data_IF_841924349191
#
_entry.id   IF_841924349191
#
_cell.length_a   1.000
_cell.length_b   1.000
_cell.length_c   1.000
_cell.angle_alpha   90.00
_cell.angle_beta   90.00
_cell.angle_gamma   90.00
#
_symmetry.space_group_name_H-M   'P 1'
#
loop_
_entity.id
_entity.type
_entity.pdbx_description
1 polymer ?
#
# COMPACT_ATOMS: atom_id res chain seq x y z
N UNK A 1 56.26 -0.15 -11.00
CA UNK A 1 56.20 0.27 -9.57
C UNK A 1 55.26 1.32 -9.24
N UNK A 2 54.58 1.29 -8.19
CA UNK A 2 53.83 2.69 -7.98
C UNK A 2 52.20 2.70 -8.35
N UNK A 3 51.30 2.38 -7.64
CA UNK A 3 50.82 2.35 -6.20
C UNK A 3 49.88 0.90 -5.83
N UNK A 4 50.48 0.41 -4.29
CA UNK A 4 50.08 -0.02 -3.68
C UNK A 4 48.56 0.94 -2.97
N UNK A 5 47.30 0.21 -3.85
CA UNK A 5 46.16 1.20 -3.17
C UNK A 5 46.09 0.41 -1.55
N UNK A 6 46.40 1.80 -0.94
CA UNK A 6 46.38 2.02 0.82
C UNK A 6 45.63 1.17 1.36
N UNK A 7 45.68 0.49 2.53
CA UNK A 7 44.67 -0.35 2.97
C UNK A 7 43.68 0.76 3.14
N UNK A 8 42.07 -0.04 2.74
CA UNK A 8 41.02 0.69 3.11
C UNK A 8 41.14 0.65 4.88
N UNK A 9 40.90 1.92 5.64
CA UNK A 9 40.33 2.25 6.74
C UNK A 9 38.86 1.85 5.91
N UNK A 10 38.67 0.56 6.80
CA UNK A 10 37.39 0.34 6.97
C UNK A 10 36.62 0.61 8.24
N UNK A 11 35.90 1.58 8.13
CA UNK A 11 34.94 1.72 9.60
C UNK A 11 34.05 1.38 10.43
N UNK A 12 33.69 0.00 9.72
CA UNK A 12 32.84 -1.02 10.17
C UNK A 12 32.67 -1.05 11.37
N UNK A 13 33.80 -2.11 12.03
CA UNK A 13 33.87 -2.21 13.29
C UNK A 13 33.59 -1.43 14.22
N UNK A 14 34.27 0.24 14.24
CA UNK A 14 34.09 1.16 14.58
C UNK A 14 32.30 1.21 14.77
N UNK A 15 32.09 1.82 13.77
CA UNK A 15 30.95 2.06 13.56
C UNK A 15 29.87 1.55 14.48
N UNK A 16 29.59 -0.04 14.18
CA UNK A 16 29.01 -1.07 14.52
C UNK A 16 28.89 -1.10 15.88
N UNK A 17 30.02 -0.98 16.73
CA UNK A 17 30.40 -0.90 17.84
C UNK A 17 29.82 0.22 18.64
N UNK A 18 29.77 1.76 17.46
CA UNK A 18 29.03 2.63 18.55
C UNK A 18 27.64 2.33 18.22
N UNK A 19 27.02 2.65 17.06
CA UNK A 19 25.10 1.81 17.28
C UNK A 19 25.08 1.09 17.92
N UNK A 20 25.86 -0.01 18.54
CA UNK A 20 25.39 -1.08 19.38
C UNK A 20 24.89 -0.64 20.92
N UNK A 21 25.89 0.64 20.96
CA UNK A 21 25.45 1.63 22.28
C UNK A 21 24.20 1.54 22.83
N UNK A 22 23.22 2.30 21.65
CA UNK A 22 21.90 2.63 21.73
C UNK A 22 20.89 1.79 20.93
N UNK A 23 21.59 0.65 19.75
CA UNK A 23 21.15 0.09 19.09
C UNK A 23 21.79 -1.39 18.90
N UNK A 24 21.59 -2.03 19.82
CA UNK A 24 22.26 -3.40 19.47
C UNK A 24 21.58 -4.31 18.05
N UNK A 25 20.10 -4.46 18.11
CA UNK A 25 19.42 -5.09 16.78
C UNK A 25 19.87 -4.88 15.32
N UNK A 26 20.02 -3.53 15.70
CA UNK A 26 20.38 -2.74 14.21
C UNK A 26 22.03 -3.00 13.67
N UNK A 27 22.95 -2.67 15.00
CA UNK A 27 24.34 -3.51 14.75
C UNK A 27 24.43 -4.94 14.59
N UNK A 28 23.72 -5.64 14.89
CA UNK A 28 23.80 -7.53 14.42
C UNK A 28 23.00 -7.51 12.76
N UNK A 29 22.04 -6.88 13.05
CA UNK A 29 21.79 -6.86 11.65
C UNK A 29 22.58 -6.25 10.34
N UNK A 30 23.20 -5.20 10.70
CA UNK A 30 23.59 -4.92 9.32
C UNK A 30 25.19 -5.35 9.41
N UNK A 31 25.81 -5.48 10.41
CA UNK A 31 26.74 -6.68 10.48
C UNK A 31 26.57 -7.98 9.52
N UNK A 32 25.81 -8.68 9.84
CA UNK A 32 25.04 -9.53 9.07
C UNK A 32 24.92 -9.28 7.84
N UNK A 33 24.43 -8.08 7.31
CA UNK A 33 23.82 -7.95 6.12
C UNK A 33 25.44 -7.19 5.30
N UNK A 34 26.23 -7.33 5.72
CA UNK A 34 27.94 -6.71 5.12
C UNK A 34 28.45 -7.59 4.47
N UNK A 35 28.51 -6.92 2.88
CA UNK A 35 29.39 -7.87 2.10
C UNK A 35 30.23 -6.96 1.59
N UNK A 36 31.19 -7.16 1.42
CA UNK A 36 32.74 -6.40 0.42
C UNK A 36 32.40 -6.10 -0.84
N UNK A 37 31.56 -7.07 -1.36
CA UNK A 37 31.30 -7.04 -2.68
C UNK A 37 30.28 -6.47 -3.64
N UNK A 38 29.03 -6.09 -2.22
CA UNK A 38 28.22 -4.90 -2.61
C UNK A 38 27.75 -4.02 -1.57
N UNK A 39 27.83 -2.92 -2.31
CA UNK A 39 27.53 -2.43 -3.63
C UNK A 39 29.08 -2.12 -4.35
N UNK A 40 29.00 -1.71 -5.56
CA UNK A 40 30.23 -1.60 -6.27
C UNK A 40 30.29 -0.12 -5.71
N UNK A 41 32.03 0.20 -4.90
CA UNK A 41 32.46 1.29 -4.44
C UNK A 41 32.91 1.49 -5.81
N UNK A 42 32.94 2.83 -6.51
CA UNK A 42 34.01 4.25 -6.91
C UNK A 42 34.42 5.37 -6.18
N UNK A 43 35.56 5.56 -6.88
CA UNK A 43 35.90 6.82 -6.50
C UNK A 43 35.26 8.36 -7.45
N UNK A 44 35.05 8.98 -6.81
CA UNK A 44 34.56 10.26 -7.78
C UNK A 44 36.07 10.77 -7.86
N UNK A 45 35.41 11.96 -8.78
CA UNK A 45 37.38 13.27 -9.22
C UNK A 45 37.60 13.73 -7.76
N UNK A 46 36.92 14.00 -7.01
CA UNK A 46 37.35 14.52 -5.41
C UNK A 46 38.15 13.75 -4.74
N UNK A 47 37.99 11.91 -5.26
CA UNK A 47 38.55 11.01 -4.49
C UNK A 47 37.18 10.29 -3.18
N UNK A 48 36.02 11.36 -3.00
CA UNK A 48 35.31 10.76 -2.22
C UNK A 48 34.60 9.40 -2.57
N UNK A 49 34.63 8.34 -2.09
CA UNK A 49 34.00 6.96 -2.05
C UNK A 49 32.58 7.20 -2.51
N UNK A 50 31.97 6.68 -3.40
CA UNK A 50 30.59 6.49 -4.27
C UNK A 50 29.39 5.09 -4.50
N UNK A 51 28.65 4.56 -3.84
CA UNK A 51 28.11 3.49 -4.33
C UNK A 51 27.40 3.53 -5.38
N UNK A 52 27.58 2.72 -6.02
CA UNK A 52 26.70 1.97 -7.40
C UNK A 52 25.72 0.77 -7.27
N UNK A 53 24.58 1.46 -7.14
CA UNK A 53 23.54 0.62 -7.13
C UNK A 53 22.63 0.09 -8.83
N UNK A 54 23.00 -1.02 -8.72
CA UNK A 54 21.66 -1.17 -10.16
C UNK A 54 22.17 -0.45 -11.40
N UNK A 55 23.63 -0.18 -11.57
CA UNK A 55 24.44 0.58 -12.22
C UNK A 55 24.16 1.74 -12.10
N UNK A 56 23.23 2.58 -11.50
CA UNK A 56 23.40 3.82 -11.30
C UNK A 56 24.16 4.17 -9.88
N UNK A 57 24.66 5.45 -9.91
CA UNK A 57 26.06 5.71 -8.72
C UNK A 57 24.61 6.87 -8.00
N UNK A 58 24.95 6.38 -6.86
CA UNK A 58 23.69 7.18 -5.60
C UNK A 58 24.28 8.85 -5.34
N UNK A 59 25.26 9.13 -5.84
CA UNK A 59 26.24 9.94 -5.57
C UNK A 59 26.58 10.43 -6.46
N UNK A 60 27.31 12.15 -6.32
CA UNK A 60 27.98 12.69 -7.85
C UNK A 60 29.44 11.96 -7.84
N UNK A 61 29.56 11.84 -9.44
CA UNK A 61 31.09 10.82 -9.55
C UNK A 61 31.77 12.36 -9.74
N UNK A 62 31.52 13.86 -9.25
CA UNK A 62 32.72 14.19 -9.73
C UNK A 62 32.97 15.48 -8.04
N UNK A 63 31.64 15.42 -7.40
CA UNK A 63 31.86 16.31 -6.33
C UNK A 63 30.40 15.63 -5.50
N UNK A 64 30.57 14.81 -4.36
CA UNK A 64 29.43 14.03 -3.64
C UNK A 64 28.89 15.42 -2.48
N UNK A 65 30.22 16.36 -1.87
CA UNK A 65 29.57 16.81 -0.83
C UNK A 65 29.34 17.95 -1.28
N UNK A 66 29.58 18.95 -2.28
CA UNK A 66 29.10 19.61 -3.57
C UNK A 66 27.38 19.62 -3.53
N UNK A 67 27.14 18.48 -4.68
CA UNK A 67 25.96 17.73 -4.80
C UNK A 67 25.33 17.82 -3.16
N UNK A 68 25.30 17.19 -2.16
CA UNK A 68 25.01 16.91 -1.14
C UNK A 68 24.73 18.75 -0.70
N UNK A 69 25.55 19.02 -0.25
CA UNK A 69 25.10 20.89 -0.29
C UNK A 69 23.74 21.59 -0.65
N UNK A 70 24.33 21.41 -2.16
CA UNK A 70 23.20 22.13 -3.00
C UNK A 70 21.57 21.66 -2.76
N UNK A 71 21.79 20.24 -2.74
CA UNK A 71 20.44 19.17 -2.05
C UNK A 71 19.89 20.30 -1.05
N UNK A 72 20.62 20.05 -0.03
CA UNK A 72 20.17 20.78 1.34
C UNK A 72 20.10 21.61 1.33
N UNK A 73 20.06 22.66 0.92
CA UNK A 73 20.07 24.38 0.23
C UNK A 73 18.69 24.09 -0.32
N UNK A 74 18.33 23.20 -1.11
CA UNK A 74 16.95 23.16 -2.50
C UNK A 74 16.20 23.11 -1.27
N UNK A 75 16.03 22.12 -0.01
CA UNK A 75 14.89 22.21 0.44
C UNK A 75 14.23 22.63 1.47
N UNK A 76 15.19 24.17 1.67
CA UNK A 76 14.62 25.68 2.18
C UNK A 76 13.95 24.68 3.43
N UNK A 77 14.80 24.29 4.59
CA UNK A 77 14.16 23.83 5.58
C UNK A 77 14.25 24.68 6.87
N UNK A 78 13.25 25.09 6.86
CA UNK A 78 12.82 26.10 8.16
C UNK A 78 13.48 25.15 9.64
N UNK A 79 14.43 26.19 10.10
CA UNK A 79 15.10 25.42 11.30
C UNK A 79 14.58 25.61 12.75
N UNK A 80 12.95 26.44 12.66
CA UNK A 80 12.32 26.66 13.93
C UNK A 80 11.31 26.05 14.03
N UNK A 81 10.68 25.00 13.18
CA UNK A 81 9.68 24.21 12.76
C UNK A 81 10.25 23.05 13.84
N UNK A 82 9.32 22.57 14.48
CA UNK A 82 9.56 21.76 15.73
C UNK A 82 9.04 20.02 14.52
N UNK A 83 9.30 19.55 14.95
CA UNK A 83 8.96 17.89 13.90
C UNK A 83 10.22 16.86 13.46
N UNK A 84 9.86 15.86 13.36
CA UNK A 84 11.03 14.55 13.06
C UNK A 84 11.40 14.87 11.24
N UNK A 85 12.40 14.85 11.10
CA UNK A 85 12.99 14.88 9.53
C UNK A 85 12.96 13.19 8.95
N UNK A 86 12.66 12.69 8.13
CA UNK A 86 12.11 11.22 7.87
C UNK A 86 13.17 11.39 6.53
N UNK A 87 14.64 10.64 6.53
CA UNK A 87 15.21 10.67 5.05
C UNK A 87 15.29 9.46 4.32
N UNK A 88 15.04 9.62 3.50
CA UNK A 88 14.51 8.65 2.33
C UNK A 88 15.65 7.68 1.70
N UNK A 89 16.48 7.01 2.02
CA UNK A 89 17.90 6.96 1.63
C UNK A 89 18.91 7.15 1.65
N UNK A 90 19.98 6.51 2.40
CA UNK A 90 21.30 6.51 3.15
C UNK A 90 22.55 7.12 1.67
N UNK A 91 22.50 6.27 1.02
CA UNK A 91 23.67 6.08 -0.15
C UNK A 91 25.16 6.25 0.67
N UNK A 92 25.71 6.85 0.25
CA UNK A 92 26.87 7.47 1.34
C UNK A 92 26.66 8.11 2.68
N UNK A 93 25.99 8.64 2.59
CA UNK A 93 25.45 9.43 3.33
C UNK A 93 25.78 11.00 3.57
N UNK A 94 26.03 11.78 2.72
CA UNK A 94 26.60 12.78 2.22
C UNK A 94 25.66 14.13 2.88
N UNK A 95 24.81 13.70 2.08
CA UNK A 95 23.42 14.17 2.40
C UNK A 95 22.58 14.40 3.88
N UNK A 96 23.15 13.32 4.63
CA UNK A 96 23.04 13.74 6.25
C UNK A 96 23.75 14.09 7.07
N UNK A 97 25.35 14.15 6.26
CA UNK A 97 26.02 15.20 6.75
C UNK A 97 25.98 16.43 6.65
N UNK A 98 25.44 16.67 5.55
CA UNK A 98 25.25 18.55 5.47
C UNK A 98 23.62 18.59 6.24
N UNK A 99 22.80 18.19 6.33
CA UNK A 99 21.38 18.20 6.74
C UNK A 99 21.61 17.73 8.58
N UNK A 100 22.78 17.58 9.14
CA UNK A 100 22.82 17.59 10.55
C UNK A 100 23.56 18.75 10.73
N UNK A 101 24.71 19.64 9.71
CA UNK A 101 25.05 20.98 10.17
C UNK A 101 23.34 21.61 10.98
N UNK A 102 22.14 21.17 10.13
CA UNK A 102 21.55 22.43 10.48
C UNK A 102 20.38 21.55 11.59
N UNK A 103 20.11 20.49 11.39
CA UNK A 103 19.14 19.60 11.84
C UNK A 103 20.03 18.67 13.05
N UNK A 104 19.33 18.50 14.58
CA UNK A 104 19.53 17.83 15.76
C UNK A 104 19.71 16.16 15.39
N UNK A 105 20.52 15.60 15.32
CA UNK A 105 20.33 13.74 15.38
C UNK A 105 18.91 13.35 15.68
N UNK A 106 18.95 13.36 16.77
CA UNK A 106 17.36 12.91 17.53
C UNK A 106 16.46 13.26 16.79
N UNK A 107 16.25 14.08 15.70
CA UNK A 107 15.45 14.56 14.85
C UNK A 107 15.16 13.75 13.65
N UNK A 108 16.20 13.35 12.99
CA UNK A 108 16.34 12.63 12.28
C UNK A 108 16.22 11.58 12.10
N UNK A 109 15.48 10.95 10.80
CA UNK A 109 14.98 9.18 11.19
C UNK A 109 15.60 9.14 9.32
N UNK A 110 16.75 7.75 9.55
CA UNK A 110 17.16 7.24 8.09
C UNK A 110 16.53 6.26 7.76
N UNK A 111 15.72 6.34 6.54
CA UNK A 111 14.60 5.35 6.30
C UNK A 111 15.59 4.58 4.97
N UNK A 112 16.12 3.08 5.00
CA UNK A 112 17.20 2.93 4.14
C UNK A 112 16.28 1.14 3.57
N UNK A 113 15.88 1.24 2.38
CA UNK A 113 15.53 -0.33 2.32
C UNK A 113 16.45 -1.50 1.97
N UNK A 114 17.58 -0.71 2.05
CA UNK A 114 18.91 -1.73 1.50
C UNK A 114 20.06 -1.76 2.94
N UNK A 115 19.79 -2.97 3.78
CA UNK A 115 20.69 -2.78 5.15
C UNK A 115 22.07 -3.36 4.53
N UNK A 116 22.56 -3.89 3.26
CA UNK A 116 23.64 -3.70 3.02
C UNK A 116 23.79 -2.63 2.50
N UNK A 117 23.51 -1.94 1.73
CA UNK A 117 24.06 -0.40 1.27
C UNK A 117 24.42 0.22 2.46
N UNK A 118 23.53 0.30 3.50
CA UNK A 118 23.70 0.92 5.07
C UNK A 118 24.97 0.47 5.35
N UNK A 119 25.25 -0.69 5.81
CA UNK A 119 26.52 -1.59 6.56
C UNK A 119 27.65 -1.22 5.56
N UNK A 120 27.50 -1.16 4.46
CA UNK A 120 28.49 -0.52 3.39
C UNK A 120 29.03 0.76 3.51
N UNK A 121 28.10 1.74 3.51
CA UNK A 121 28.16 3.42 4.16
C UNK A 121 29.27 3.35 5.66
N UNK A 122 28.31 2.39 6.53
CA UNK A 122 29.30 2.22 7.73
C UNK A 122 30.82 1.98 7.57
N UNK A 123 31.21 0.85 6.44
CA UNK A 123 32.52 0.34 6.31
C UNK A 123 33.09 1.74 5.57
N UNK A 124 33.01 2.69 4.84
CA UNK A 124 33.07 3.40 4.08
C UNK A 124 33.49 5.22 4.66
N UNK A 125 32.58 5.23 5.55
CA UNK A 125 32.49 6.87 6.03
C UNK A 125 32.93 6.75 7.52
N UNK A 126 33.59 7.96 8.06
CA UNK A 126 34.04 8.00 9.42
C UNK A 126 33.05 8.19 10.41
N UNK A 127 33.24 7.54 11.81
CA UNK A 127 32.31 7.64 12.68
C UNK A 127 31.42 8.84 13.44
N UNK A 128 32.04 10.05 12.86
CA UNK A 128 31.22 11.14 12.91
C UNK A 128 29.98 11.64 11.83
N UNK A 129 30.33 10.54 10.93
CA UNK A 129 28.93 10.66 10.04
C UNK A 129 27.66 10.45 10.58
N UNK A 130 27.72 8.95 11.66
CA UNK A 130 26.26 8.52 12.42
C UNK A 130 26.88 9.13 14.11
N UNK A 131 26.35 10.25 14.13
CA UNK A 131 26.31 11.06 15.65
C UNK A 131 25.25 9.97 16.18
N UNK A 132 24.98 10.44 17.61
CA UNK A 132 24.52 9.36 18.33
C UNK A 132 23.04 10.26 18.49
N UNK A 133 22.37 9.77 18.89
CA UNK A 133 20.69 10.25 18.73
C UNK A 133 20.11 9.74 17.54
N UNK A 134 20.70 9.25 15.94
CA UNK A 134 20.22 9.66 15.03
C UNK A 134 19.26 7.44 15.18
N UNK A 135 18.33 7.47 14.24
CA UNK A 135 17.63 6.62 14.67
C UNK A 135 17.38 5.85 12.80
N UNK A 136 16.88 4.82 13.08
CA UNK A 136 17.41 4.40 11.50
C UNK A 136 15.90 2.98 11.21
N UNK A 137 15.56 2.82 10.25
CA UNK A 137 14.69 2.34 10.24
C UNK A 137 15.31 1.69 8.51
N UNK A 138 15.67 -0.18 8.76
CA UNK A 138 16.67 -0.48 7.30
C UNK A 138 15.76 -1.80 6.76
N UNK A 139 15.92 -2.48 5.86
CA UNK A 139 15.17 -3.54 5.18
C UNK A 139 13.69 -3.87 5.64
N UNK A 140 12.95 -3.28 6.01
CA UNK A 140 11.67 -3.25 5.90
C UNK A 140 11.05 -2.95 5.17
N UNK A 141 9.61 -3.44 4.74
CA UNK A 141 9.04 -2.88 3.90
C UNK A 141 8.08 -1.50 4.18
N UNK A 142 7.72 -0.86 2.85
CA UNK A 142 7.30 0.17 2.82
C UNK A 142 5.83 0.34 3.86
N UNK A 143 5.32 -0.04 4.46
CA UNK A 143 4.34 -0.46 5.44
C UNK A 143 5.01 -0.47 6.54
N UNK A 144 5.63 -1.42 7.34
CA UNK A 144 6.41 -1.56 8.33
C UNK A 144 7.23 -0.51 8.59
N UNK A 145 7.75 -0.11 7.46
CA UNK A 145 8.69 1.09 8.33
C UNK A 145 8.02 2.45 8.28
N UNK A 146 7.11 2.46 7.82
CA UNK A 146 6.00 3.59 7.90
C UNK A 146 5.17 3.78 9.62
N UNK A 147 5.25 2.24 9.63
CA UNK A 147 4.87 1.93 11.20
C UNK A 147 5.32 1.93 12.59
N UNK A 148 6.40 1.55 12.11
CA UNK A 148 8.02 2.28 13.04
C UNK A 148 7.68 3.42 12.92
N UNK A 149 7.85 4.66 11.81
CA UNK A 149 7.87 5.36 11.84
C UNK A 149 6.62 6.60 12.56
N UNK A 150 5.47 6.06 12.33
CA UNK A 150 4.55 6.32 13.84
C UNK A 150 4.67 5.86 15.47
N UNK A 151 5.53 4.51 15.16
CA UNK A 151 5.95 4.57 16.83
C UNK A 151 6.85 5.37 17.43
N UNK A 152 7.61 5.83 16.13
CA UNK A 152 9.00 6.65 17.10
C UNK A 152 8.28 8.18 17.08
N UNK A 153 7.11 8.65 17.26
CA UNK A 153 6.74 10.15 17.58
C UNK A 153 6.67 10.11 18.41
N UNK A 154 6.58 11.52 19.32
CA UNK A 154 6.30 11.54 20.61
C UNK A 154 4.54 12.42 20.86
N UNK A 155 4.28 12.28 19.61
CA UNK A 155 2.75 12.65 19.34
C UNK A 155 2.08 12.64 18.08
N UNK A 156 1.01 12.10 17.59
CA UNK A 156 0.16 11.97 17.06
C UNK A 156 0.20 13.13 16.18
N UNK A 157 0.29 14.43 16.75
CA UNK A 157 -0.06 15.63 16.20
C UNK A 157 1.86 15.93 15.31
N UNK A 158 2.81 15.41 16.28
CA UNK A 158 4.00 15.35 15.25
C UNK A 158 3.80 15.15 13.54
N UNK A 159 4.41 16.59 13.17
CA UNK A 159 4.73 16.24 11.35
C UNK A 159 5.82 15.71 10.44
N UNK A 160 6.01 14.53 10.21
CA UNK A 160 7.00 14.19 9.85
C UNK A 160 7.44 14.47 8.27
N UNK A 161 8.81 15.50 8.23
CA UNK A 161 9.02 16.15 6.77
C UNK A 161 9.69 14.90 6.37
N UNK A 162 9.33 14.37 4.95
CA UNK A 162 9.87 13.39 4.28
C UNK A 162 11.05 14.12 3.18
N UNK A 163 12.26 13.55 3.42
CA UNK A 163 13.07 13.87 2.35
C UNK A 163 13.97 13.05 1.95
N UNK A 164 13.70 12.93 0.45
CA UNK A 164 14.02 11.85 -0.35
C UNK A 164 14.98 12.23 -1.09
N UNK A 165 16.11 10.87 -0.67
CA UNK A 165 17.33 11.65 -1.06
C UNK A 165 17.21 10.94 -3.34
N UNK A 166 17.52 12.07 -3.51
CA UNK A 166 17.18 11.83 -5.34
C UNK A 166 17.57 10.33 -5.72
N UNK A 167 18.68 9.98 -5.80
CA UNK A 167 19.45 8.65 -6.42
C UNK A 167 18.88 7.68 -5.87
N UNK A 168 18.87 7.76 -4.76
CA UNK A 168 18.29 6.30 -3.45
C UNK A 168 16.72 6.47 -4.13
N UNK A 169 16.19 7.43 -4.86
CA UNK A 169 14.17 7.40 -4.62
C UNK A 169 14.64 6.86 -6.43
N UNK A 170 15.26 6.82 -7.41
CA UNK A 170 15.69 6.68 -8.78
C UNK A 170 16.22 5.08 -8.96
N UNK A 171 16.69 4.49 -7.88
CA UNK A 171 16.67 2.96 -7.73
C UNK A 171 15.65 2.35 -7.55
N UNK A 172 15.28 3.13 -5.81
CA UNK A 172 13.93 2.23 -5.69
C UNK A 172 12.67 2.91 -5.53
N UNK A 173 11.86 3.75 -6.79
CA UNK A 173 11.08 4.21 -6.63
C UNK A 173 9.41 4.30 -6.23
N UNK A 174 9.30 2.84 -6.05
CA UNK A 174 7.84 2.70 -5.78
C UNK A 174 8.15 2.43 -4.22
N UNK A 175 9.26 1.85 -3.44
CA UNK A 175 10.03 2.01 -2.14
C UNK A 175 9.27 3.69 -1.62
N UNK A 176 10.46 4.57 -1.85
CA UNK A 176 10.16 5.88 -1.56
C UNK A 176 9.10 6.54 -1.26
N UNK A 177 8.37 6.52 -2.84
CA UNK A 177 7.22 7.16 -3.35
C UNK A 177 6.27 6.68 -1.98
N UNK A 178 5.75 5.47 -1.76
CA UNK A 178 5.01 5.00 -0.54
C UNK A 178 5.25 5.64 0.73
N UNK A 179 5.95 5.63 0.69
CA UNK A 179 6.68 5.84 2.50
C UNK A 179 6.34 7.80 2.49
N UNK A 180 6.67 8.47 1.67
CA UNK A 180 6.41 9.23 1.18
C UNK A 180 4.76 10.10 1.01
N UNK A 181 4.73 9.05 0.32
CA UNK A 181 2.51 8.93 -0.10
C UNK A 181 1.97 9.03 0.96
N UNK A 182 1.97 8.08 2.41
CA UNK A 182 1.64 7.89 3.54
C UNK A 182 1.70 8.82 4.52
N UNK A 183 3.19 9.47 4.32
CA UNK A 183 3.47 10.74 5.03
C UNK A 183 2.55 11.66 4.83
N UNK A 184 2.46 12.18 3.45
CA UNK A 184 1.59 13.37 3.31
C UNK A 184 0.45 13.12 3.32
N UNK A 185 -0.15 12.01 3.05
CA UNK A 185 -1.66 11.40 3.53
C UNK A 185 -2.24 11.52 4.96
N UNK A 186 -1.11 11.09 5.99
CA UNK A 186 -1.45 11.45 7.52
C UNK A 186 -1.51 13.01 7.62
N UNK A 187 -0.53 13.64 7.02
CA UNK A 187 -0.22 15.48 7.63
C UNK A 187 -1.80 15.71 6.61
N UNK A 188 -2.35 15.23 5.43
CA UNK A 188 -3.80 15.47 5.02
C UNK A 188 -4.49 15.37 6.17
N UNK A 189 -4.58 14.00 6.40
CA UNK A 189 -5.52 13.41 7.69
C UNK A 189 -6.16 14.33 9.07
N UNK A 190 -4.44 14.72 9.28
CA UNK A 190 -4.67 15.43 10.80
C UNK A 190 -5.12 16.65 10.08
N UNK A 191 -5.92 17.59 8.91
CA UNK A 191 -5.92 18.78 8.59
C UNK A 191 -7.50 18.60 8.30
N UNK A 192 -8.31 17.11 8.42
CA UNK A 192 -9.25 17.01 8.20
C UNK A 192 -9.94 15.80 6.92
N UNK A 193 -8.30 15.62 6.33
CA UNK A 193 -8.27 14.48 5.46
C UNK A 193 -8.81 14.64 3.84
N UNK A 194 -8.94 13.48 3.20
CA UNK A 194 -9.46 13.87 1.94
C UNK A 194 -10.83 13.67 2.28
N UNK A 195 -11.76 14.16 1.21
CA UNK A 195 -13.16 13.66 0.84
C UNK A 195 -13.28 12.49 -0.26
N UNK A 196 -13.55 11.32 0.14
CA UNK A 196 -13.65 10.30 -0.67
C UNK A 196 -14.81 9.71 -0.75
N UNK A 197 -15.37 9.67 -2.22
CA UNK A 197 -16.68 8.89 -2.45
C UNK A 197 -16.06 7.22 -2.64
N UNK A 198 -16.53 6.77 -2.18
CA UNK A 198 -16.60 5.21 -2.19
C UNK A 198 -17.95 4.43 -2.88
N UNK A 199 -17.57 3.86 -3.75
CA UNK A 199 -18.58 3.51 -4.81
C UNK A 199 -18.40 1.80 -4.59
N UNK A 200 -19.86 1.70 -4.09
CA UNK A 200 -20.53 0.29 -4.21
C UNK A 200 -21.14 -0.48 -5.27
N UNK A 201 -20.75 -1.73 -5.42
CA UNK A 201 -21.69 -2.34 -6.43
C UNK A 201 -22.98 -2.41 -5.98
N UNK A 202 -24.08 -2.90 -7.01
CA UNK A 202 -25.24 -3.17 -6.61
C UNK A 202 -25.64 -4.61 -5.73
N UNK A 203 -24.79 -5.47 -5.64
CA UNK A 203 -24.86 -7.04 -5.34
C UNK A 203 -23.48 -7.62 -4.82
N UNK A 204 -23.24 -8.76 -4.76
CA UNK A 204 -22.72 -9.45 -4.58
C UNK A 204 -21.35 -9.69 -3.45
N UNK A 205 -20.40 -10.27 -3.45
CA UNK A 205 -19.72 -10.47 -2.79
C UNK A 205 -18.35 -9.22 -2.43
N UNK A 206 -18.38 -8.33 -3.49
CA UNK A 206 -17.87 -6.82 -3.61
C UNK A 206 -18.57 -6.04 -2.45
N UNK A 207 -20.12 -6.18 -2.36
CA UNK A 207 -20.51 -5.25 -1.86
C UNK A 207 -20.10 -5.16 0.33
N UNK A 208 -20.22 -6.35 0.53
CA UNK A 208 -19.39 -5.85 1.95
C UNK A 208 -18.33 -5.51 2.14
N UNK A 209 -17.23 -5.47 0.86
CA UNK A 209 -16.21 -4.69 1.26
C UNK A 209 -15.80 -3.31 1.07
N UNK A 210 -17.13 -2.61 1.13
CA UNK A 210 -17.65 -1.36 1.00
C UNK A 210 -17.40 -0.94 2.28
N UNK A 211 -18.11 -1.91 3.19
CA UNK A 211 -17.90 -1.27 4.47
C UNK A 211 -17.03 -1.22 5.21
N UNK A 212 -15.99 -2.43 4.89
CA UNK A 212 -14.76 -2.65 5.44
C UNK A 212 -13.86 -1.48 5.17
N UNK A 213 -13.75 -1.04 4.25
CA UNK A 213 -12.79 0.06 3.00
C UNK A 213 -13.62 1.43 4.03
N UNK A 214 -14.80 1.38 4.25
CA UNK A 214 -15.13 3.17 4.53
C UNK A 214 -14.60 2.77 6.30
N UNK A 215 -14.44 2.00 6.66
CA UNK A 215 -13.90 2.33 8.00
C UNK A 215 -12.65 2.34 8.18
N UNK A 216 -12.04 1.46 7.25
CA UNK A 216 -10.75 2.34 7.19
C UNK A 216 -9.79 3.19 7.19
N UNK A 217 -10.77 3.89 5.97
CA UNK A 217 -10.16 4.97 5.36
C UNK A 217 -10.84 6.30 6.32
N UNK A 218 -11.67 6.05 7.02
CA UNK A 218 -12.43 6.63 8.02
C UNK A 218 -11.35 6.75 9.33
N UNK A 219 -11.29 5.53 10.02
CA UNK A 219 -9.83 5.42 10.65
C UNK A 219 -8.60 5.71 10.65
N UNK A 220 -8.29 5.94 9.31
CA UNK A 220 -6.84 6.85 8.57
C UNK A 220 -7.34 8.86 8.82
N UNK A 221 -8.48 8.70 9.06
CA UNK A 221 -8.86 10.47 9.51
C UNK A 221 -9.02 11.12 8.24
N UNK A 222 -9.86 10.06 7.36
CA UNK A 222 -10.09 10.57 5.70
C UNK A 222 -11.79 10.34 6.21
N UNK A 223 -12.20 11.71 4.98
CA UNK A 223 -14.02 11.67 5.41
C UNK A 223 -14.32 10.67 4.07
N UNK A 224 -14.60 9.62 4.45
CA UNK A 224 -15.32 8.52 3.24
C UNK A 224 -16.76 8.88 3.36
N UNK A 225 -17.62 9.29 2.39
CA UNK A 225 -18.97 8.88 2.06
C UNK A 225 -19.39 7.81 1.06
N UNK A 226 -20.20 6.87 1.31
CA UNK A 226 -20.54 6.05 0.72
C UNK A 226 -21.78 6.17 -0.31
N UNK A 227 -21.63 6.07 -1.79
CA UNK A 227 -22.43 5.77 -2.55
C UNK A 227 -22.86 4.44 -2.61
N UNK A 228 -24.17 4.00 -2.03
CA UNK A 228 -24.86 2.37 -1.96
C UNK A 228 -25.64 2.58 -2.71
N UNK A 229 -25.39 1.73 -4.15
CA UNK A 229 -26.12 1.42 -5.06
C UNK A 229 -26.63 0.56 -4.79
N UNK A 230 -26.76 -0.85 -4.06
CA UNK A 230 -27.64 -1.73 -3.31
C UNK A 230 -29.10 -1.42 -3.04
N UNK A 231 -29.17 -0.01 -2.93
CA UNK A 231 -30.84 -0.11 -3.29
C UNK A 231 -31.19 -0.11 -4.38
N UNK A 232 -30.62 -0.09 -5.61
CA UNK A 232 -31.07 0.37 -6.97
C UNK A 232 -31.34 -1.85 -6.99
N UNK A 233 -30.85 -2.82 -6.45
CA UNK A 233 -30.86 -3.94 -6.79
C UNK A 233 -32.26 -4.79 -6.89
N UNK A 234 -33.35 -4.04 -6.18
CA UNK A 234 -34.71 -4.41 -6.49
C UNK A 234 -35.08 -4.41 -7.34
N UNK A 235 -35.15 -2.99 -7.79
CA UNK A 235 -35.51 -2.68 -9.30
C UNK A 235 -34.73 -3.07 -10.45
N UNK A 236 -33.46 -3.38 -10.38
CA UNK A 236 -32.34 -3.96 -11.44
C UNK A 236 -33.12 -5.15 -11.62
N UNK A 237 -33.31 -6.31 -10.57
CA UNK A 237 -34.21 -7.44 -10.66
C UNK A 237 -34.90 -7.49 -11.41
N UNK A 238 -36.06 -6.60 -11.04
CA UNK A 238 -37.32 -6.17 -11.24
C UNK A 238 -37.08 -6.32 -13.50
N UNK A 239 -36.45 -5.37 -13.67
CA UNK A 239 -36.12 -5.00 -15.09
C UNK A 239 -35.67 -6.14 -15.79
N UNK A 240 -34.48 -6.87 -15.10
CA UNK A 240 -34.01 -8.45 -15.53
C UNK A 240 -35.03 -9.71 -16.22
N UNK A 241 -36.05 -9.63 -15.01
CA UNK A 241 -37.68 -10.55 -15.34
C UNK A 241 -38.58 -9.52 -16.37
N UNK A 242 -38.51 -8.63 -16.72
CA UNK A 242 -39.40 -7.41 -17.55
C UNK A 242 -39.83 -8.64 -18.64
N UNK A 243 -38.72 -8.60 -19.43
CA UNK A 243 -39.09 -9.20 -20.67
C UNK A 243 -37.72 -10.47 -21.23
N UNK A 244 -38.34 -11.40 -21.75
CA UNK A 244 -37.33 -12.67 -22.61
C UNK A 244 -36.80 -11.92 -23.49
N UNK A 245 -37.08 -10.67 -24.28
CA UNK A 245 -36.30 -10.29 -25.63
C UNK A 245 -34.72 -9.39 -24.90
N UNK A 246 -33.70 -10.37 -25.45
CA UNK A 246 -32.29 -10.06 -25.31
C UNK A 246 -31.89 -8.53 -25.67
N UNK A 247 -32.98 -8.10 -27.04
CA UNK A 247 -32.32 -6.53 -27.56
C UNK A 247 -33.08 -5.36 -26.05
N UNK A 248 -34.13 -6.04 -25.89
CA UNK A 248 -34.86 -4.94 -25.04
C UNK A 248 -34.31 -4.80 -23.64
N UNK A 249 -33.99 -6.19 -23.06
CA UNK A 249 -33.28 -6.47 -22.27
C UNK A 249 -31.55 -5.56 -21.81
N UNK A 250 -31.28 -5.79 -22.48
CA UNK A 250 -30.02 -5.34 -22.82
C UNK A 250 -29.79 -3.64 -23.10
N UNK A 251 -31.08 -2.61 -23.35
CA UNK A 251 -31.25 -1.72 -23.51
C UNK A 251 -31.81 -0.81 -21.83
N UNK A 252 -32.17 -1.92 -21.53
CA UNK A 252 -32.66 -1.05 -19.80
C UNK A 252 -31.57 -1.77 -18.98
N UNK A 253 -30.94 -2.71 -19.09
CA UNK A 253 -29.15 -2.25 -18.41
C UNK A 253 -28.41 -1.55 -18.92
N UNK A 254 -28.21 -0.92 -20.07
CA UNK A 254 -27.00 0.49 -20.29
C UNK A 254 -28.20 1.35 -20.04
N UNK A 255 -29.05 1.67 -20.06
CA UNK A 255 -29.95 2.77 -19.41
C UNK A 255 -29.97 3.05 -17.79
N UNK A 256 -30.41 1.79 -17.20
CA UNK A 256 -30.12 1.58 -15.59
C UNK A 256 -28.55 2.11 -15.34
N UNK A 257 -27.70 1.47 -15.82
CA UNK A 257 -25.73 1.80 -15.60
C UNK A 257 -25.45 3.04 -15.82
N UNK A 258 -26.69 3.82 -16.71
CA UNK A 258 -26.32 5.24 -17.41
C UNK A 258 -26.85 6.24 -16.48
N UNK A 259 -27.97 5.80 -15.90
CA UNK A 259 -28.57 6.66 -14.69
C UNK A 259 -27.65 6.47 -13.43
N UNK A 260 -26.90 5.28 -12.86
CA UNK A 260 -26.59 4.99 -11.67
C UNK A 260 -24.85 5.87 -11.59
N UNK A 261 -24.08 5.36 -12.87
CA UNK A 261 -23.38 6.32 -13.38
C UNK A 261 -23.44 8.03 -12.81
N UNK A 262 -24.38 8.48 -13.72
CA UNK A 262 -24.63 9.85 -13.57
C UNK A 262 -24.97 10.06 -11.71
N UNK A 263 -25.63 9.06 -11.03
CA UNK A 263 -25.76 9.61 -10.07
C UNK A 263 -23.98 9.61 -9.01
N UNK A 264 -22.89 8.81 -9.41
CA UNK A 264 -21.93 8.89 -9.11
C UNK A 264 -21.23 10.25 -9.44
N UNK A 265 -21.28 11.05 -10.53
CA UNK A 265 -20.81 12.00 -11.23
C UNK A 265 -21.97 13.10 -10.01
N UNK A 266 -22.65 13.35 -10.14
CA UNK A 266 -23.85 14.20 -9.49
C UNK A 266 -23.15 14.01 -7.76
N UNK A 267 -23.04 12.88 -7.16
CA UNK A 267 -22.79 12.99 -6.21
C UNK A 267 -21.20 13.35 -5.35
N UNK A 268 -20.13 12.80 -6.49
CA UNK A 268 -18.97 12.81 -6.72
C UNK A 268 -18.22 14.80 -6.34
N UNK A 269 -19.41 15.61 -7.48
CA UNK A 269 -19.16 17.32 -7.73
C UNK A 269 -20.15 17.79 -6.30
N UNK A 270 -21.21 17.43 -5.65
CA UNK A 270 -21.24 17.92 -4.67
C UNK A 270 -20.85 17.94 -3.90
N UNK A 271 -20.28 16.86 -3.45
CA UNK A 271 -19.23 16.83 -2.05
C UNK A 271 -17.92 17.64 -2.03
N UNK A 272 -17.85 17.97 -3.31
CA UNK A 272 -16.19 18.35 -3.98
C UNK A 272 -15.66 16.94 -3.65
N UNK A 273 -15.84 16.22 -4.18
CA UNK A 273 -14.45 14.60 -3.60
C UNK A 273 -13.43 14.98 -4.24
N UNK A 274 -12.32 14.39 -3.43
CA UNK A 274 -10.92 14.38 -3.72
C UNK A 274 -10.42 13.85 -4.43
N UNK A 275 -11.13 12.34 -4.70
CA UNK A 275 -11.08 11.21 -4.66
C UNK A 275 -12.61 10.22 -4.70
N UNK A 276 -12.68 9.53 -5.79
CA UNK A 276 -13.52 8.68 -5.99
C UNK A 276 -12.53 7.53 -5.96
N UNK A 277 -13.46 6.37 -5.31
CA UNK A 277 -13.24 4.86 -4.80
C UNK A 277 -14.05 3.87 -5.39
N UNK A 278 -13.94 3.47 -6.82
CA UNK A 278 -15.16 2.32 -6.78
C UNK A 278 -14.25 0.90 -6.56
N UNK A 279 -15.58 0.14 -6.04
CA UNK A 279 -15.50 -1.14 -5.53
C UNK A 279 -15.83 -2.12 -7.09
N UNK A 280 -15.04 -3.36 -7.46
CA UNK A 280 -15.34 -4.20 -8.08
C UNK A 280 -17.18 -4.56 -8.60
N UNK A 281 -16.99 -3.73 -9.82
CA UNK A 281 -18.75 -4.27 -10.57
C UNK A 281 -19.60 -2.65 -10.11
N UNK A 282 -18.91 -1.65 -9.23
CA UNK A 282 -19.65 -0.38 -9.06
C UNK A 282 -20.08 0.35 -10.61
N UNK A 283 -21.03 1.16 -10.65
CA UNK A 283 -21.44 1.38 -11.91
C UNK A 283 -20.70 2.94 -12.41
N UNK A 284 -19.93 2.69 -13.09
CA UNK A 284 -18.63 3.74 -13.62
C UNK A 284 -18.42 3.84 -15.21
N UNK A 285 -19.41 4.72 -15.51
CA UNK A 285 -18.45 4.28 -17.37
C UNK A 285 -17.12 4.69 -17.22
N UNK A 286 -16.51 4.59 -18.68
CA UNK A 286 -16.10 5.68 -19.05
C UNK A 286 -16.05 6.84 -19.35
N UNK A 287 -17.38 7.53 -19.79
CA UNK A 287 -17.87 8.81 -19.76
C UNK A 287 -17.46 9.82 -18.48
N UNK A 288 -18.10 9.04 -17.54
CA UNK A 288 -18.03 9.52 -16.06
C UNK A 288 -16.53 9.55 -15.44
N UNK A 289 -15.61 8.63 -16.00
CA UNK A 289 -14.59 8.90 -15.62
C UNK A 289 -13.84 9.92 -16.33
N UNK A 290 -14.06 10.42 -17.71
CA UNK A 290 -13.78 11.50 -18.07
C UNK A 290 -14.10 13.07 -17.66
N UNK A 291 -15.50 12.66 -17.16
CA UNK A 291 -15.93 14.30 -16.54
C UNK A 291 -15.27 14.53 -15.52
N UNK A 292 -15.15 13.54 -14.84
CA UNK A 292 -14.68 13.18 -12.89
C UNK A 292 -13.26 13.72 -13.51
N UNK A 293 -12.51 13.37 -13.99
CA UNK A 293 -10.92 14.12 -14.70
C UNK A 293 -11.01 15.71 -14.82
N UNK A 294 -11.48 15.67 -15.98
CA UNK A 294 -11.75 16.71 -16.37
C UNK A 294 -12.29 17.91 -15.00
N UNK A 295 -13.30 17.75 -14.17
CA UNK A 295 -13.23 18.40 -12.74
C UNK A 295 -12.28 18.14 -11.60
N UNK A 296 -11.00 17.91 -11.65
CA UNK A 296 -10.16 17.69 -10.70
C UNK A 296 -10.10 16.67 -10.18
N UNK A 297 -11.19 15.98 -10.07
CA UNK A 297 -11.46 14.69 -9.36
C UNK A 297 -10.66 13.28 -9.22
N UNK A 298 -9.70 12.66 -8.22
CA UNK A 298 -9.16 11.49 -8.98
C UNK A 298 -9.56 10.41 -9.07
N UNK A 299 -9.54 9.29 -9.67
CA UNK A 299 -10.18 7.92 -9.56
C UNK A 299 -9.32 7.35 -9.68
N UNK A 300 -9.89 6.27 -8.38
CA UNK A 300 -9.28 5.03 -8.38
C UNK A 300 -10.37 3.41 -8.59
N UNK A 301 -10.28 2.44 -8.32
CA UNK A 301 -10.62 1.38 -8.87
C UNK A 301 -10.19 0.02 -7.76
N UNK A 302 -10.93 -0.44 -7.30
CA UNK A 302 -10.24 -2.07 -6.48
C UNK A 302 -11.62 -3.11 -6.95
N UNK A 303 -10.40 -4.14 -7.98
CA UNK A 303 -10.90 -4.92 -8.83
C UNK A 303 -10.44 -6.30 -8.02
N UNK A 304 -11.73 -6.49 -7.23
CA UNK A 304 -11.85 -7.63 -6.55
C UNK A 304 -12.81 -8.64 -6.73
N UNK A 305 -12.00 -9.49 -8.24
CA UNK A 305 -12.51 -10.51 -8.94
C UNK A 305 -11.90 -11.03 -8.97
N UNK A 306 -12.17 -12.02 -9.87
CA UNK A 306 -11.81 -13.43 -10.59
C UNK A 306 -11.24 -12.41 -12.15
N UNK A 307 -10.28 -11.99 -12.36
CA UNK A 307 -9.62 -11.43 -13.88
C UNK A 307 -9.18 -12.36 -14.42
N UNK A 308 -9.72 -13.87 -14.84
CA UNK A 308 -10.03 -14.53 -15.79
C UNK A 308 -11.36 -14.86 -16.46
N UNK A 309 -12.06 -14.82 -15.14
CA UNK A 309 -13.45 -15.18 -15.26
C UNK A 309 -14.49 -13.78 -15.54
N UNK A 310 -13.83 -13.18 -15.25
CA UNK A 310 -14.39 -11.20 -16.06
C UNK A 310 -13.25 -10.06 -16.07
N UNK A 311 -13.35 -10.93 -17.44
CA UNK A 311 -12.68 -9.49 -18.02
C UNK A 311 -12.37 -7.91 -18.46
N UNK A 312 -13.64 -7.67 -17.84
CA UNK A 312 -14.10 -6.18 -17.95
C UNK A 312 -12.84 -5.62 -17.49
N UNK A 313 -12.20 -5.79 -16.77
CA UNK A 313 -10.62 -4.81 -15.87
C UNK A 313 -10.15 -4.25 -17.52
N UNK A 314 -10.17 -5.05 -18.23
CA UNK A 314 -9.13 -4.60 -19.83
C UNK A 314 -10.14 -3.19 -20.59
N UNK A 315 -10.80 -2.90 -20.16
CA UNK A 315 -11.99 -1.91 -20.86
C UNK A 315 -11.72 -0.80 -19.79
N UNK A 316 -11.47 -1.25 -18.83
CA UNK A 316 -11.98 0.38 -17.75
C UNK A 316 -10.93 0.35 -17.24
N UNK A 317 -9.54 -0.50 -16.85
CA UNK A 317 -8.70 0.16 -16.40
C UNK A 317 -7.44 1.70 -16.78
N UNK A 318 -7.68 1.76 -18.04
CA UNK A 318 -6.83 2.43 -18.44
C UNK A 318 -7.35 4.07 -18.55
N UNK A 319 -8.95 4.12 -17.68
CA UNK A 319 -9.46 5.12 -18.03
C UNK A 319 -9.17 5.42 -16.32
N UNK A 320 -8.45 4.77 -14.97
CA UNK A 320 -8.55 5.47 -13.52
C UNK A 320 -7.49 5.97 -13.85
N UNK A 321 -6.81 7.14 -12.60
CA UNK A 321 -6.00 7.21 -12.26
C UNK A 321 -5.13 6.28 -11.68
N UNK A 322 -5.70 5.08 -10.60
CA UNK A 322 -4.81 4.11 -9.55
C UNK A 322 -6.14 2.88 -10.28
N UNK A 323 -5.49 1.61 -10.25
CA UNK A 323 -6.05 0.64 -10.38
C UNK A 323 -5.62 -0.31 -9.47
N UNK A 324 -6.27 -0.83 -8.77
CA UNK A 324 -6.15 -1.68 -7.44
C UNK A 324 -6.56 -3.57 -7.93
N UNK A 325 -5.44 -4.17 -7.71
CA UNK A 325 -6.08 -5.33 -7.66
C UNK A 325 -5.50 -6.70 -6.43
N UNK A 326 -6.40 -7.77 -6.50
CA UNK A 326 -5.84 -8.89 -5.62
C UNK A 326 -5.51 -10.17 -6.54
N UNK A 327 -4.98 -10.22 -7.83
CA UNK A 327 -4.19 -10.76 -8.23
C UNK A 327 -2.29 -10.86 -8.22
N UNK A 328 -1.92 -11.93 -8.52
CA UNK A 328 -0.38 -11.97 -8.01
C UNK A 328 -0.09 -12.31 -9.86
N UNK A 329 1.14 -12.13 -9.38
CA UNK A 329 2.29 -12.22 -10.78
C UNK A 329 2.06 -11.70 -12.13
N UNK A 330 1.71 -12.46 -12.93
CA UNK A 330 2.54 -11.22 -14.31
C UNK A 330 0.89 -10.49 -14.62
N UNK A 331 -0.14 -10.32 -13.73
CA UNK A 331 -1.42 -9.15 -13.96
C UNK A 331 -1.10 -7.92 -14.07
N UNK A 332 -0.26 -7.74 -13.36
CA UNK A 332 0.30 -6.29 -13.15
C UNK A 332 0.81 -5.46 -14.62
N UNK A 333 1.73 -6.52 -14.91
CA UNK A 333 2.27 -6.74 -16.56
C UNK A 333 1.19 -6.28 -17.68
N UNK A 334 0.04 -7.27 -17.48
CA UNK A 334 -0.99 -6.98 -18.00
C UNK A 334 -2.15 -6.27 -18.09
N UNK A 335 -1.83 -5.04 -17.03
CA UNK A 335 -2.90 -3.94 -16.82
C UNK A 335 -2.14 -2.78 -17.56
N UNK A 336 -0.38 -2.96 -17.64
CA UNK A 336 0.00 -1.95 -17.96
C UNK A 336 0.17 -1.93 -19.92
N UNK A 337 0.26 -2.91 -20.08
CA UNK A 337 0.09 -3.72 -21.23
C UNK A 337 -1.52 -3.25 -22.12
N UNK A 338 -2.38 -3.24 -21.30
CA UNK A 338 -3.73 -2.58 -21.90
C UNK A 338 -3.67 -0.86 -21.69
N UNK A 339 -3.05 -0.84 -21.20
CA UNK A 339 -2.76 1.09 -20.90
C UNK A 339 -3.21 0.96 -19.61
N UNK A 340 -3.27 0.68 -18.59
CA UNK A 340 -3.39 0.97 -17.24
C UNK A 340 -1.97 1.72 -16.44
N UNK A 341 -2.23 3.13 -16.31
CA UNK A 341 -0.86 3.71 -16.35
C UNK A 341 -0.09 3.11 -14.71
N UNK A 342 -1.01 3.18 -13.67
CA UNK A 342 -0.67 2.72 -12.53
C UNK A 342 -1.57 1.52 -11.38
N UNK A 343 -1.08 0.59 -12.20
CA UNK A 343 -1.60 -0.42 -12.03
C UNK A 343 -0.52 -1.08 -10.20
N UNK A 344 -1.64 -1.51 -9.43
CA UNK A 344 -1.33 -1.84 -8.19
C UNK A 344 -1.87 -3.12 -7.08
N UNK A 345 -0.48 -4.24 -6.82
CA UNK A 345 -1.22 -5.41 -5.99
C UNK A 345 -1.59 -4.65 -4.54
N UNK A 346 -3.19 -5.26 -4.43
CA UNK A 346 -3.80 -4.58 -3.09
C UNK A 346 -4.53 -6.03 -2.48
N UNK A 347 -4.15 -6.56 -1.62
CA UNK A 347 -4.85 -8.21 -1.08
C UNK A 347 -5.89 -7.38 -0.19
N UNK A 348 -6.87 -8.45 -0.12
CA UNK A 348 -7.74 -8.39 1.05
C UNK A 348 -7.38 -8.48 2.60
N UNK A 349 -8.19 -7.82 2.92
CA UNK A 349 -7.53 -8.30 4.98
C UNK A 349 -8.49 -7.89 5.58
N UNK A 350 -8.46 -9.37 6.99
CA UNK A 350 -9.85 -9.35 7.62
C UNK A 350 -9.93 -7.66 8.34
N UNK A 351 -11.18 -6.78 8.56
CA UNK A 351 -11.45 -5.63 9.13
C UNK A 351 -11.43 -6.58 10.56
N UNK A 352 -10.13 -6.02 11.98
CA UNK A 352 -10.25 -6.74 13.03
C UNK A 352 -11.14 -6.20 13.86
N UNK A 353 -11.97 -5.18 13.70
CA UNK A 353 -13.25 -4.67 14.43
C UNK A 353 -14.64 -5.97 14.20
N UNK A 354 -14.51 -6.13 13.35
CA UNK A 354 -15.54 -7.65 12.76
C UNK A 354 -14.95 -8.46 12.79
N UNK A 355 -13.77 -8.98 12.57
CA UNK A 355 -13.10 -10.51 12.37
C UNK A 355 -11.99 -10.89 13.63
N UNK A 356 -12.93 -10.64 15.09
CA UNK A 356 -12.18 -10.57 16.31
C UNK A 356 -12.71 -11.86 16.67
N UNK A 357 -11.78 -12.27 17.43
CA UNK A 357 -12.38 -13.34 18.75
C UNK A 357 -13.49 -12.72 19.83
N UNK A 358 -14.75 -13.20 20.09
CA UNK A 358 -16.21 -13.34 20.99
C UNK A 358 -15.73 -14.10 21.94
N UNK A 359 -16.62 -14.17 23.48
CA UNK A 359 -17.30 -15.05 23.65
C UNK A 359 -18.48 -15.24 23.31
N UNK A 360 -18.62 -16.68 23.66
CA UNK A 360 -20.01 -17.25 22.93
C UNK A 360 -20.70 -17.98 24.45
N UNK A 361 -22.05 -17.73 24.33
CA UNK A 361 -22.81 -18.43 25.11
C UNK A 361 -23.21 -19.52 25.08
N UNK A 362 -23.36 -20.47 26.01
CA UNK A 362 -23.64 -21.94 25.45
C UNK A 362 -24.77 -22.23 24.76
N UNK A 363 -25.26 -21.84 24.36
CA UNK A 363 -26.58 -21.63 23.05
C UNK A 363 -25.98 -21.53 21.87
N UNK A 364 -24.78 -20.32 21.36
CA UNK A 364 -24.09 -19.70 20.85
C UNK A 364 -22.98 -20.61 20.70
N UNK A 365 -22.44 -21.64 21.54
CA UNK A 365 -21.58 -22.29 21.51
C UNK A 365 -21.67 -24.23 20.60
N UNK A 366 -23.33 -24.33 21.28
CA UNK A 366 -23.74 -25.35 20.42
C UNK A 366 -23.93 -25.12 19.12
N UNK A 367 -25.01 -23.81 18.81
CA UNK A 367 -25.39 -23.27 17.13
C UNK A 367 -23.77 -22.56 16.35
N UNK A 368 -22.88 -22.17 16.69
CA UNK A 368 -21.78 -21.63 15.97
C UNK A 368 -20.29 -22.86 16.08
N UNK A 369 -20.40 -23.59 17.10
CA UNK A 369 -19.08 -23.92 17.61
C UNK A 369 -19.51 -25.78 16.49
N UNK A 370 -18.08 -25.62 15.98
CA UNK A 370 -17.88 -26.69 15.06
C UNK A 370 -16.21 -27.02 15.29
N UNK A 371 -15.87 -28.60 14.75
CA UNK A 371 -14.50 -28.56 14.45
C UNK A 371 -14.43 -27.93 13.03
N UNK A 372 -14.88 -28.12 12.18
CA UNK A 372 -14.95 -27.30 10.63
C UNK A 372 -15.98 -26.29 10.38
N UNK A 373 -15.65 -25.22 9.67
CA UNK A 373 -16.35 -24.40 8.96
C UNK A 373 -15.86 -23.89 7.80
N UNK A 374 -17.40 -23.75 6.77
CA UNK A 374 -17.42 -22.84 5.74
C UNK A 374 -18.28 -22.26 5.36
N UNK A 375 -17.88 -21.09 4.84
CA UNK A 375 -19.25 -20.27 4.49
C UNK A 375 -19.19 -19.61 3.35
N UNK A 376 -19.82 -20.17 2.19
CA UNK A 376 -19.80 -19.61 1.04
C UNK A 376 -20.41 -20.70 0.20
N UNK A 377 -20.93 -20.05 -1.49
CA UNK A 377 -21.67 -20.78 -2.10
C UNK A 377 -21.26 -22.29 -2.48
N UNK A 378 -22.28 -23.22 -2.60
CA UNK A 378 -22.22 -24.75 -2.58
C UNK A 378 -21.43 -24.80 -4.25
N UNK A 379 -20.82 -24.51 -5.07
CA UNK A 379 -20.35 -24.89 -6.23
C UNK A 379 -19.69 -26.30 -6.25
N UNK A 380 -19.91 -27.02 -7.47
CA UNK A 380 -20.01 -28.38 -7.51
C UNK A 380 -18.71 -29.28 -6.93
N UNK A 381 -17.90 -28.35 -7.04
CA UNK A 381 -16.08 -28.82 -6.30
C UNK A 381 -16.11 -29.06 -4.86
N UNK A 382 -16.94 -27.65 -4.29
CA UNK A 382 -16.96 -27.70 -2.94
C UNK A 382 -17.92 -28.56 -2.47
N UNK A 383 -18.92 -28.97 -3.09
CA UNK A 383 -19.91 -30.04 -2.63
C UNK A 383 -19.49 -31.63 -2.69
N UNK A 384 -18.29 -31.56 -3.58
CA UNK A 384 -17.67 -32.88 -3.59
C UNK A 384 -16.47 -33.20 -2.04
N UNK A 385 -15.92 -31.90 -2.37
CA UNK A 385 -15.02 -31.85 -1.22
C UNK A 385 -15.45 -32.33 0.11
N UNK A 386 -16.68 -31.07 0.50
CA UNK A 386 -17.26 -31.50 1.67
C UNK A 386 -18.09 -32.88 2.22
N UNK A 387 -18.31 -33.47 0.93
CA UNK A 387 -18.96 -34.63 1.34
C UNK A 387 -17.59 -35.26 2.08
N UNK A 388 -16.50 -35.78 1.98
CA UNK A 388 -15.59 -36.24 2.58
C UNK A 388 -15.03 -36.22 3.61
N UNK A 389 -15.78 -35.40 4.00
CA UNK A 389 -15.61 -34.48 5.55
C UNK A 389 -16.60 -34.55 6.38
N UNK A 390 -17.40 -35.71 6.74
CA UNK A 390 -18.56 -35.47 7.59
C UNK A 390 -18.47 -36.70 8.60
N UNK A 391 -17.13 -36.93 8.91
CA UNK A 391 -17.07 -37.62 10.17
C UNK A 391 -15.91 -36.21 10.82
N UNK A 392 -16.35 -35.18 10.66
CA UNK A 392 -16.23 -33.77 11.44
C UNK A 392 -17.20 -33.38 11.81
N UNK A 393 -17.55 -33.07 13.31
CA UNK A 393 -18.67 -31.55 13.43
C UNK A 393 -18.13 -30.80 12.03
N UNK A 394 -19.04 -30.82 11.56
CA UNK A 394 -19.28 -29.70 9.99
C UNK A 394 -20.33 -29.10 10.50
N UNK A 395 -20.17 -27.35 9.85
CA UNK A 395 -20.83 -27.22 9.24
C UNK A 395 -20.58 -25.68 8.20
N UNK A 396 -21.76 -25.91 7.62
CA UNK A 396 -21.52 -25.11 6.10
C UNK A 396 -22.73 -24.09 6.34
N UNK A 397 -22.15 -22.71 5.58
CA UNK A 397 -23.33 -21.60 5.52
C UNK A 397 -23.42 -20.81 4.60
N UNK A 398 -24.12 -20.13 3.85
CA UNK A 398 -24.11 -19.24 2.58
C UNK A 398 -24.79 -20.43 1.48
N UNK A 399 -25.24 -19.61 0.60
CA UNK A 399 -26.09 -19.48 -0.72
C UNK A 399 -25.59 -21.18 -1.46
N UNK A 400 -26.70 -21.84 -2.92
CA UNK A 400 -26.52 -22.27 -4.06
C UNK A 400 -26.52 -23.94 -2.99
N UNK A 401 -26.64 -24.42 -1.82
CA UNK A 401 -26.30 -25.12 -1.68
C UNK A 401 -27.63 -26.64 -2.00
N UNK A 402 -28.69 -25.94 -2.78
CA UNK A 402 -29.99 -26.77 -2.57
C UNK A 402 -29.89 -28.21 -3.62
N UNK A 403 -28.95 -28.55 -3.85
CA UNK A 403 -28.79 -30.07 -4.61
C UNK A 403 -27.71 -31.22 -3.65
N UNK A 404 -27.23 -30.84 -2.53
CA UNK A 404 -26.10 -31.49 -2.02
C UNK A 404 -26.75 -32.62 -0.80
N UNK A 405 -27.40 -33.19 -1.37
CA UNK A 405 -28.15 -34.39 -0.51
C UNK A 405 -27.58 -34.75 0.27
N UNK A 406 -26.09 -35.09 0.28
CA UNK A 406 -24.83 -35.78 0.87
C UNK A 406 -24.84 -34.69 2.47
N UNK A 407 -25.00 -33.70 2.34
CA UNK A 407 -24.47 -32.60 2.76
C UNK A 407 -25.53 -31.70 3.92
N UNK A 408 -27.08 -32.26 3.48
CA UNK A 408 -28.08 -31.35 4.12
C UNK A 408 -27.79 -31.41 5.41
N UNK A 409 -27.66 -32.51 5.90
CA UNK A 409 -27.49 -32.34 7.46
C UNK A 409 -26.13 -31.17 8.20
N UNK A 410 -25.63 -31.22 7.56
CA UNK A 410 -24.18 -30.14 8.15
C UNK A 410 -24.61 -28.73 7.59
N UNK A 411 -25.72 -28.61 6.91
CA UNK A 411 -26.19 -26.80 5.99
C UNK A 411 -26.48 -26.29 7.02
N UNK A 412 -26.34 -25.00 7.41
CA UNK A 412 -26.82 -24.67 8.59
C UNK A 412 -27.92 -23.42 8.28
N UNK A 413 -29.63 -23.05 9.10
CA UNK A 413 -30.06 -22.33 8.33
C UNK A 413 -30.67 -22.18 6.79
N UNK A 414 -30.43 -23.12 6.15
CA UNK A 414 -30.92 -23.51 4.64
C UNK A 414 -30.23 -23.53 3.77
N UNK A 415 -28.63 -22.82 4.36
CA UNK A 415 -27.87 -22.45 3.55
C UNK A 415 -27.27 -20.43 4.18
#
# INVERSE_FOLDING_TARGET
>A
MNGKLSMTANHLEANLKRIALWDKALADLLEAAYSPDYPEIRASKDGSRIPVVARKSLHSTYDPIGEARKWVESLNLKTDQQGQYVLGGVGFAYHLQELLKAISAHRIVVVEKDAALLAAALAHRPPETFPEGLRFIVGEDPVSAYQKLCDLRSSDTEEGVFLPHPASSHVYPDYYSTIGGMLRARKIASRGGFKILLVSPLYGGSLPVVGYVQRALTALGHRCEVLDNSVFYPGMKHLLELTSNRNHLAQLEAGMTTLLAESVTARALEIRADLILGIAQSPITTEVLKELKNAGIKTAFWFIEDGATLPYWKAVAPYYDQFFVIQKGDFLSQLKEVGCLNPYYLPLAADPNVHRPVELTAEEREEFGSDLSHVGAGYHNRREFFAGLLDFNLKIWGSDWEDAAALSHVIQRNG
#
